data_IF_781321963968
#
_entry.id   IF_781321963968
#
_cell.length_a   1.000
_cell.length_b   1.000
_cell.length_c   1.000
_cell.angle_alpha   90.00
_cell.angle_beta   90.00
_cell.angle_gamma   90.00
#
_symmetry.space_group_name_H-M   'P 1'
#
loop_
_entity.id
_entity.type
_entity.pdbx_description
1 polymer ?
#
# COMPACT_ATOMS: atom_id res chain seq x y z
N UNK A 1 30.49 38.20 -51.32
CA UNK A 1 31.86 37.93 -49.97
C UNK A 1 31.42 36.40 -49.73
N UNK A 2 32.31 35.56 -50.69
CA UNK A 2 32.13 34.20 -50.07
C UNK A 2 32.46 33.44 -48.92
N UNK A 3 31.65 32.66 -48.19
CA UNK A 3 31.95 32.46 -46.59
C UNK A 3 32.53 30.85 -47.46
N UNK A 4 33.93 30.64 -47.07
CA UNK A 4 34.58 29.74 -47.29
C UNK A 4 35.08 28.04 -45.80
N UNK A 5 34.77 27.33 -46.99
CA UNK A 5 34.72 25.88 -45.82
C UNK A 5 35.50 25.70 -44.36
N UNK A 6 34.78 25.53 -43.03
CA UNK A 6 35.69 25.11 -42.49
C UNK A 6 35.41 23.50 -42.27
N UNK A 7 37.02 22.79 -41.61
CA UNK A 7 37.78 21.73 -41.71
C UNK A 7 37.13 20.50 -40.78
N UNK A 8 36.78 19.69 -41.58
CA UNK A 8 36.25 18.50 -40.68
C UNK A 8 37.27 17.97 -39.66
N UNK A 9 38.03 18.82 -39.47
CA UNK A 9 39.52 18.56 -37.91
C UNK A 9 38.99 18.53 -36.85
N UNK A 10 38.63 19.41 -36.24
CA UNK A 10 37.75 19.74 -35.24
C UNK A 10 36.63 18.76 -34.42
N UNK A 11 36.29 17.75 -34.76
CA UNK A 11 35.62 16.74 -34.56
C UNK A 11 36.00 15.12 -33.98
N UNK A 12 37.07 15.37 -34.17
CA UNK A 12 37.27 13.99 -33.83
C UNK A 12 38.18 14.00 -32.27
N UNK A 13 38.38 15.22 -31.49
CA UNK A 13 39.51 15.56 -30.78
C UNK A 13 38.48 15.68 -28.91
N UNK A 14 37.24 15.41 -28.94
CA UNK A 14 36.49 15.33 -28.09
C UNK A 14 36.10 13.98 -27.72
N UNK A 15 36.28 12.54 -28.21
CA UNK A 15 36.06 11.57 -27.88
C UNK A 15 37.23 10.43 -27.61
N UNK A 16 38.31 10.78 -27.39
CA UNK A 16 39.03 10.13 -26.72
C UNK A 16 39.84 10.37 -25.14
N UNK A 17 39.20 11.14 -24.00
CA UNK A 17 39.24 11.41 -23.23
C UNK A 17 38.62 10.64 -21.93
N UNK A 18 37.50 9.75 -21.74
CA UNK A 18 36.66 8.85 -21.46
C UNK A 18 37.33 7.87 -20.93
N UNK A 19 38.18 7.31 -21.61
CA UNK A 19 38.25 5.95 -21.84
C UNK A 19 39.30 5.14 -20.66
N UNK A 20 40.23 5.90 -20.55
CA UNK A 20 41.33 5.35 -19.22
C UNK A 20 41.59 5.64 -18.33
N UNK A 21 41.12 5.64 -17.55
CA UNK A 21 41.46 5.76 -15.83
C UNK A 21 40.08 4.26 -15.21
N UNK A 22 40.33 2.87 -15.95
CA UNK A 22 40.06 1.87 -14.81
C UNK A 22 41.44 1.10 -15.13
N UNK A 23 42.36 1.79 -14.10
CA UNK A 23 43.57 0.90 -14.13
C UNK A 23 43.97 0.73 -12.84
N UNK A 24 44.45 -0.21 -12.47
CA UNK A 24 44.28 -0.59 -11.01
C UNK A 24 45.09 0.16 -10.44
N UNK A 25 44.52 0.16 -8.36
CA UNK A 25 45.65 0.43 -7.25
C UNK A 25 45.43 -0.70 -6.60
N UNK A 26 46.05 -1.42 -6.43
CA UNK A 26 46.93 -2.66 -5.48
C UNK A 26 47.05 -1.75 -4.52
N UNK A 27 46.33 -1.42 -3.39
CA UNK A 27 46.88 -1.02 -1.91
C UNK A 27 47.62 -2.32 -1.29
N UNK A 28 48.66 -2.35 -0.88
CA UNK A 28 48.92 -3.65 0.16
C UNK A 28 48.66 -2.86 1.49
N UNK A 29 48.36 -4.26 2.35
CA UNK A 29 47.16 -4.00 3.42
C UNK A 29 48.54 -3.80 4.73
N UNK A 30 47.56 -3.35 5.16
CA UNK A 30 47.98 -2.53 6.69
C UNK A 30 46.94 -2.80 7.28
N UNK A 31 47.26 -3.81 8.04
CA UNK A 31 46.54 -4.77 8.97
C UNK A 31 45.80 -4.20 10.70
N UNK A 32 44.58 -3.44 10.76
CA UNK A 32 44.09 -3.18 11.46
C UNK A 32 42.91 -3.48 12.13
N UNK A 33 42.65 -4.76 12.84
CA UNK A 33 41.81 -5.36 13.23
C UNK A 33 40.27 -5.47 13.22
N UNK A 34 39.81 -5.66 12.24
CA UNK A 34 37.81 -5.56 12.34
C UNK A 34 37.24 -6.23 12.70
N UNK A 35 36.68 -6.97 13.77
CA UNK A 35 35.87 -7.99 14.49
C UNK A 35 35.09 -8.29 12.71
N UNK A 36 35.17 -10.05 12.88
CA UNK A 36 34.20 -10.36 11.58
C UNK A 36 32.92 -9.83 11.89
N UNK A 37 32.35 -9.02 11.28
CA UNK A 37 31.18 -8.89 10.79
C UNK A 37 30.69 -10.10 10.18
N UNK A 38 29.65 -10.58 10.73
CA UNK A 38 28.76 -11.48 10.19
C UNK A 38 28.23 -11.01 8.92
N UNK A 39 28.48 -10.94 7.56
CA UNK A 39 28.09 -10.89 6.35
C UNK A 39 26.89 -12.23 6.23
N UNK A 40 25.99 -11.65 6.81
CA UNK A 40 24.82 -12.64 6.32
C UNK A 40 24.50 -12.49 5.13
N UNK A 41 24.90 -13.46 4.85
CA UNK A 41 24.79 -13.83 2.67
C UNK A 41 23.42 -13.50 2.69
N UNK A 42 23.00 -12.60 2.16
CA UNK A 42 21.68 -12.39 1.86
C UNK A 42 21.76 -13.75 0.34
N UNK A 43 20.79 -15.08 0.05
CA UNK A 43 20.55 -15.63 -0.33
C UNK A 43 20.04 -14.83 -1.80
N UNK A 44 20.48 -13.69 -2.68
CA UNK A 44 20.00 -13.26 -4.10
C UNK A 44 19.19 -14.29 -4.52
N UNK A 45 18.44 -15.19 -3.89
CA UNK A 45 17.21 -15.31 -5.12
C UNK A 45 16.80 -14.55 -6.54
N UNK A 46 17.38 -15.37 -7.82
CA UNK A 46 17.28 -15.20 -8.74
C UNK A 46 16.12 -13.85 -8.61
N UNK A 47 16.16 -13.14 -9.34
CA UNK A 47 14.68 -12.28 -9.62
C UNK A 47 13.85 -13.37 -10.19
N UNK A 48 12.86 -13.43 -9.44
CA UNK A 48 11.56 -14.01 -10.47
C UNK A 48 10.45 -12.39 -11.10
N UNK A 49 10.28 -12.26 -11.86
CA UNK A 49 9.41 -11.83 -12.70
C UNK A 49 8.00 -12.25 -12.83
N UNK A 50 7.14 -12.05 -11.49
CA UNK A 50 5.56 -12.60 -11.99
C UNK A 50 4.90 -11.31 -12.94
N UNK A 51 4.09 -12.24 -14.43
CA UNK A 51 3.65 -11.54 -14.46
C UNK A 51 2.29 -11.46 -13.96
N UNK A 52 1.57 -10.41 -13.99
CA UNK A 52 0.07 -10.52 -13.55
C UNK A 52 -0.80 -9.42 -14.81
N UNK A 53 -1.69 -9.83 -14.87
CA UNK A 53 -3.10 -9.84 -15.78
C UNK A 53 -3.80 -9.38 -15.22
N UNK A 54 -4.07 -8.07 -16.14
CA UNK A 54 -4.81 -7.02 -15.84
C UNK A 54 -6.50 -7.79 -15.51
N UNK A 55 -7.19 -7.38 -14.21
CA UNK A 55 -8.11 -7.55 -13.60
C UNK A 55 -9.47 -6.51 -14.11
N UNK A 56 -9.25 -5.86 -15.53
CA UNK A 56 -10.10 -4.95 -16.04
C UNK A 56 -9.55 -3.66 -15.78
N UNK A 57 -10.71 -2.88 -16.14
CA UNK A 57 -10.66 -0.96 -16.32
C UNK A 57 -11.72 -0.26 -15.04
N UNK A 58 -11.28 0.46 -14.04
CA UNK A 58 -12.57 0.89 -13.39
C UNK A 58 -12.13 2.22 -13.51
N UNK A 59 -13.58 3.04 -12.65
CA UNK A 59 -13.26 4.32 -12.62
C UNK A 59 -14.43 5.09 -11.15
N UNK A 60 -14.10 6.46 -10.75
CA UNK A 60 -14.88 6.43 -9.90
C UNK A 60 -16.42 6.58 -10.47
N UNK A 61 -17.52 6.00 -9.73
CA UNK A 61 -19.17 5.56 -10.31
C UNK A 61 -19.94 6.25 -9.29
N UNK A 62 -20.72 7.02 -10.10
CA UNK A 62 -21.78 7.61 -9.17
C UNK A 62 -22.34 7.04 -8.88
N UNK A 63 -22.73 6.56 -7.67
CA UNK A 63 -23.36 5.61 -6.67
C UNK A 63 -24.29 6.67 -5.90
N UNK A 64 -25.59 6.99 -5.86
CA UNK A 64 -26.36 7.53 -4.53
C UNK A 64 -25.79 7.14 -3.42
N UNK A 65 -26.13 8.06 -2.41
CA UNK A 65 -25.61 8.02 -1.01
C UNK A 65 -26.95 7.36 -0.70
N UNK A 66 -26.83 6.32 0.73
CA UNK A 66 -27.71 6.08 0.94
C UNK A 66 -28.66 6.86 2.09
N UNK A 67 -29.62 6.56 2.84
CA UNK A 67 -30.18 7.36 3.99
C UNK A 67 -29.38 7.18 5.12
N UNK A 68 -30.02 8.45 6.08
CA UNK A 68 -28.99 8.15 7.41
C UNK A 68 -30.30 7.47 7.93
N UNK A 69 -29.77 6.36 9.36
CA UNK A 69 -30.54 5.40 9.73
C UNK A 69 -29.44 4.47 10.47
N UNK A 70 -29.92 3.52 11.07
CA UNK A 70 -29.68 2.34 11.94
C UNK A 70 -30.02 1.55 10.88
N UNK A 71 -28.93 0.54 10.14
CA UNK A 71 -29.60 -1.14 9.14
C UNK A 71 -29.15 -2.09 9.62
N UNK A 72 -29.92 -3.07 9.58
CA UNK A 72 -29.75 -4.15 10.17
C UNK A 72 -28.91 -5.09 8.73
N UNK A 73 -27.70 -5.82 8.98
CA UNK A 73 -26.83 -5.97 9.65
C UNK A 73 -26.00 -4.50 9.53
N UNK A 74 -25.16 -3.96 10.53
CA UNK A 74 -24.21 -2.52 10.81
C UNK A 74 -22.88 -2.76 10.70
N UNK A 75 -22.50 -4.54 11.51
CA UNK A 75 -21.59 -4.61 11.58
C UNK A 75 -21.34 -6.01 10.35
N UNK A 76 -20.13 -6.40 10.16
CA UNK A 76 -20.12 -7.55 9.41
C UNK A 76 -19.57 -9.00 10.16
N UNK A 77 -20.39 -9.72 9.99
CA UNK A 77 -20.39 -11.01 11.07
C UNK A 77 -18.94 -11.67 10.76
N UNK A 78 -17.83 -10.89 9.65
CA UNK A 78 -16.40 -11.53 9.55
C UNK A 78 -15.89 -10.90 10.08
N UNK A 79 -16.05 -9.52 10.57
CA UNK A 79 -15.07 -8.41 11.22
C UNK A 79 -15.29 -8.92 12.55
N UNK A 80 -16.73 -9.05 12.91
CA UNK A 80 -17.12 -9.12 14.80
C UNK A 80 -16.71 -10.68 15.08
N UNK A 81 -16.51 -11.66 14.24
CA UNK A 81 -15.40 -12.99 14.66
C UNK A 81 -14.04 -13.19 14.71
N UNK A 82 -13.16 -11.50 13.76
CA UNK A 82 -11.50 -12.03 13.64
C UNK A 82 -10.85 -11.27 14.10
N UNK A 83 -11.75 -9.99 14.52
CA UNK A 83 -11.16 -9.17 15.26
C UNK A 83 -11.33 -8.83 16.23
N UNK A 84 -11.49 -10.26 16.82
CA UNK A 84 -12.53 -10.14 18.52
C UNK A 84 -11.65 -9.38 19.53
N UNK A 85 -11.90 -7.98 19.59
CA UNK A 85 -11.75 -7.49 21.31
C UNK A 85 -11.98 -8.62 21.71
N UNK A 86 -10.97 -8.92 22.64
CA UNK A 86 -10.67 -9.96 23.83
C UNK A 86 -12.56 -9.25 24.70
N UNK A 87 -13.23 -9.89 24.41
CA UNK A 87 -13.85 -9.83 25.42
C UNK A 87 -13.47 -10.71 26.98
N UNK A 88 -12.42 -10.47 27.11
CA UNK A 88 -11.88 -10.80 28.27
C UNK A 88 -12.82 -10.28 29.37
N UNK A 89 -13.87 -10.60 29.57
CA UNK A 89 -14.92 -10.44 31.42
C UNK A 89 -13.86 -10.35 32.07
N UNK A 90 -12.32 -10.23 31.96
CA UNK A 90 -11.67 -10.07 33.22
C UNK A 90 -11.35 -8.65 33.41
N UNK A 91 -12.13 -7.76 33.52
CA UNK A 91 -12.06 -6.04 33.81
C UNK A 91 -12.10 -6.48 35.27
N UNK A 92 -11.24 -6.81 35.93
CA UNK A 92 -10.58 -6.40 37.63
C UNK A 92 -10.04 -5.16 37.32
N UNK A 93 -10.89 -4.04 38.11
CA UNK A 93 -10.22 -2.79 37.49
C UNK A 93 -9.14 -2.09 38.68
N UNK A 94 -8.12 -2.71 38.85
CA UNK A 94 -7.12 -2.42 39.27
C UNK A 94 -6.41 -1.22 38.22
N UNK A 95 -7.12 -0.54 38.43
CA UNK A 95 -6.10 0.86 38.02
C UNK A 95 -5.30 1.12 38.41
N UNK A 96 -4.16 0.77 37.13
CA UNK A 96 -3.00 1.00 37.23
C UNK A 96 -2.54 2.33 37.20
N UNK A 97 -1.88 2.94 38.24
CA UNK A 97 -1.35 4.35 38.18
C UNK A 97 -0.28 4.63 37.32
N UNK A 98 -0.35 4.93 36.26
CA UNK A 98 0.88 5.57 35.16
C UNK A 98 1.66 5.89 36.07
N UNK A 99 2.89 6.58 35.66
CA UNK A 99 3.46 7.35 36.60
C UNK A 99 3.39 8.71 35.59
N UNK A 100 3.73 9.59 36.19
CA UNK A 100 3.43 11.04 35.43
C UNK A 100 4.64 10.97 34.68
N UNK A 101 4.35 11.05 33.58
CA UNK A 101 5.01 11.20 32.60
C UNK A 101 5.26 12.65 32.29
N UNK A 102 6.11 13.26 32.17
CA UNK A 102 6.88 14.91 32.17
C UNK A 102 6.60 15.18 30.91
N UNK A 103 5.92 15.69 29.87
CA UNK A 103 5.70 16.29 28.86
C UNK A 103 7.33 16.50 28.57
N UNK A 104 8.16 15.97 27.44
CA UNK A 104 9.54 16.49 26.83
C UNK A 104 8.56 17.94 26.09
N UNK A 105 9.57 18.99 26.44
CA UNK A 105 9.34 20.34 25.68
C UNK A 105 9.28 19.90 24.59
N UNK A 106 8.27 19.76 23.74
CA UNK A 106 8.64 19.35 21.96
C UNK A 106 8.82 20.87 21.47
N UNK A 107 10.08 20.62 20.81
CA UNK A 107 10.74 21.93 20.27
C UNK A 107 9.97 22.04 19.20
N UNK A 108 9.80 23.72 18.61
CA UNK A 108 8.45 23.76 18.09
C UNK A 108 9.07 23.40 16.71
N UNK A 109 8.71 22.13 16.12
CA UNK A 109 8.60 21.46 14.86
C UNK A 109 8.51 22.42 14.01
N UNK A 110 9.60 22.81 12.91
CA UNK A 110 9.63 23.86 11.67
C UNK A 110 8.38 23.27 10.81
N UNK A 111 7.37 22.65 11.02
CA UNK A 111 6.18 22.58 10.56
C UNK A 111 5.35 23.14 10.68
N UNK A 112 4.58 24.00 10.15
CA UNK A 112 3.78 25.11 9.84
C UNK A 112 2.55 23.92 9.19
N UNK A 113 1.17 24.01 9.55
CA UNK A 113 -0.18 23.74 9.17
C UNK A 113 -0.52 24.71 7.76
N UNK A 114 0.09 24.09 6.80
CA UNK A 114 -0.26 24.99 5.52
C UNK A 114 -1.56 24.66 5.12
N UNK A 115 -2.53 23.59 5.53
CA UNK A 115 -4.26 23.36 4.70
C UNK A 115 -4.28 22.72 5.63
N UNK A 116 -5.91 22.68 5.91
CA UNK A 116 -6.77 21.43 6.21
C UNK A 116 -7.79 21.89 5.58
N UNK A 117 -8.52 20.88 5.55
CA UNK A 117 -9.92 20.46 5.11
C UNK A 117 -10.60 19.40 5.44
N UNK A 118 -12.06 19.70 5.55
CA UNK A 118 -13.43 17.88 5.79
C UNK A 118 -12.78 16.80 4.77
N UNK A 119 -12.15 15.78 4.80
CA UNK A 119 -12.33 14.66 4.18
C UNK A 119 -13.21 13.71 4.46
N UNK A 120 -13.13 12.64 3.51
CA UNK A 120 -13.92 11.34 4.29
C UNK A 120 -14.41 11.08 5.44
N UNK A 121 -15.91 10.80 5.80
CA UNK A 121 -15.89 10.80 7.55
C UNK A 121 -16.70 9.31 7.22
N UNK A 122 -16.88 8.80 8.60
CA UNK A 122 -17.50 7.56 8.47
C UNK A 122 -18.78 7.21 8.43
N UNK A 123 -19.57 8.63 7.93
CA UNK A 123 -20.88 8.91 7.91
C UNK A 123 -21.02 8.66 6.43
N UNK A 124 -19.99 9.21 5.32
CA UNK A 124 -19.95 9.03 4.43
C UNK A 124 -19.55 8.10 3.83
N UNK A 125 -18.59 7.33 4.20
CA UNK A 125 -18.19 5.57 4.31
C UNK A 125 -19.50 4.78 4.00
N UNK A 126 -19.64 5.17 5.02
CA UNK A 126 -21.06 4.12 5.60
C UNK A 126 -22.27 4.11 4.69
N UNK A 127 -22.79 5.74 4.21
CA UNK A 127 -23.39 6.16 2.94
C UNK A 127 -23.28 5.91 1.69
N UNK A 128 -22.01 5.49 1.52
CA UNK A 128 -21.55 4.77 -0.08
C UNK A 128 -22.13 3.81 -1.12
N UNK A 129 -22.42 3.95 -1.72
CA UNK A 129 -22.88 2.75 -2.46
C UNK A 129 -24.43 2.35 -2.35
N UNK A 130 -25.22 3.59 -1.78
CA UNK A 130 -26.72 3.47 -1.72
C UNK A 130 -26.81 3.12 0.01
N UNK A 131 -25.83 3.05 1.01
CA UNK A 131 -26.03 2.51 2.07
C UNK A 131 -25.75 1.03 2.01
N UNK A 132 -24.67 0.40 1.08
CA UNK A 132 -24.52 -1.02 1.19
C UNK A 132 -23.19 -1.22 1.70
N UNK A 133 -22.74 -0.32 2.44
CA UNK A 133 -21.71 -0.24 3.23
C UNK A 133 -21.82 -1.10 4.82
N UNK A 134 -20.66 -1.50 5.59
CA UNK A 134 -20.85 -1.85 6.99
C UNK A 134 -20.64 -0.50 7.64
N UNK A 135 -20.72 -0.38 8.99
CA UNK A 135 -20.02 0.23 9.96
C UNK A 135 -18.77 -0.25 10.28
N UNK A 136 -17.45 0.30 10.09
CA UNK A 136 -16.06 0.05 9.95
C UNK A 136 -15.38 0.90 10.84
N UNK A 137 -14.81 0.47 11.97
CA UNK A 137 -13.93 0.89 13.01
C UNK A 137 -12.97 0.31 13.47
N UNK A 138 -11.48 0.31 13.75
CA UNK A 138 -11.15 1.34 13.70
C UNK A 138 -11.02 2.06 12.03
N UNK A 139 -10.36 3.31 12.07
CA UNK A 139 -9.99 4.12 10.87
C UNK A 139 -8.70 3.52 9.80
N UNK A 140 -8.94 3.11 9.04
CA UNK A 140 -7.92 3.16 8.06
C UNK A 140 -7.62 4.51 6.96
N UNK A 141 -7.06 5.07 7.35
CA UNK A 141 -6.62 6.18 6.01
C UNK A 141 -5.52 5.89 5.07
N UNK A 142 -5.48 5.98 3.95
CA UNK A 142 -5.17 5.96 2.85
C UNK A 142 -4.83 7.63 2.20
N UNK A 143 -3.99 8.23 2.34
CA UNK A 143 -3.90 9.74 1.67
C UNK A 143 -2.71 10.36 1.04
N UNK A 144 -3.01 10.28 -0.13
CA UNK A 144 -1.87 10.64 -1.62
C UNK A 144 -2.07 12.19 -2.02
N UNK A 145 -1.16 12.69 -1.80
CA UNK A 145 -1.31 14.03 -2.99
C UNK A 145 -0.05 14.06 -3.63
N UNK A 146 -0.22 14.81 -5.24
CA UNK A 146 0.17 14.57 -5.95
C UNK A 146 -0.17 15.56 -7.27
N UNK A 147 0.59 16.06 -8.55
CA UNK A 147 -0.20 16.60 -9.88
C UNK A 147 -1.28 17.72 -10.00
N UNK A 148 -1.53 18.32 -8.39
CA UNK A 148 -3.09 19.25 -8.34
C UNK A 148 -3.81 18.28 -7.63
N UNK A 149 -3.68 17.24 -6.82
CA UNK A 149 -4.88 16.45 -6.25
C UNK A 149 -4.36 15.85 -5.34
N UNK A 150 -5.52 15.49 -4.03
CA UNK A 150 -5.28 14.55 -3.40
C UNK A 150 -6.31 13.45 -3.19
N UNK A 151 -5.82 12.39 -3.07
CA UNK A 151 -6.39 11.00 -3.70
C UNK A 151 -6.75 10.74 -1.75
N UNK A 152 -7.75 10.85 -1.16
CA UNK A 152 -7.98 10.32 0.06
C UNK A 152 -8.72 8.95 0.35
N UNK A 153 -8.26 7.99 1.03
CA UNK A 153 -9.48 6.69 1.00
C UNK A 153 -9.74 6.60 2.69
N UNK A 154 -10.77 6.54 3.21
CA UNK A 154 -11.05 6.22 4.21
C UNK A 154 -11.87 4.71 4.66
N UNK A 155 -11.15 4.14 5.33
CA UNK A 155 -11.67 2.30 5.52
C UNK A 155 -12.10 2.22 3.91
N UNK A 156 -13.49 1.83 3.50
CA UNK A 156 -13.65 1.47 2.59
C UNK A 156 -14.50 2.08 1.34
N UNK A 157 -13.78 3.80 1.60
CA UNK A 157 -14.54 4.77 0.43
C UNK A 157 -13.56 5.41 0.27
N UNK A 158 -13.68 6.09 -0.90
CA UNK A 158 -12.57 7.15 -1.82
C UNK A 158 -13.28 8.51 -2.35
N UNK A 159 -12.48 9.54 -2.05
CA UNK A 159 -12.60 10.31 -3.31
C UNK A 159 -11.30 11.51 -3.78
N UNK A 160 -11.48 11.60 -4.92
CA UNK A 160 -10.49 12.53 -5.25
C UNK A 160 -10.41 14.82 -5.14
N UNK A 161 -10.10 14.65 -3.93
CA UNK A 161 -9.87 16.42 -4.33
C UNK A 161 -8.82 17.45 -4.77
N UNK A 162 -9.21 18.97 -4.83
CA UNK A 162 -8.44 19.15 -5.50
C UNK A 162 -6.94 19.74 -3.95
N UNK A 163 -6.08 20.54 -4.29
CA UNK A 163 -5.27 21.05 -3.65
C UNK A 163 -5.96 22.07 -2.41
N UNK A 164 -7.33 22.69 -2.62
CA UNK A 164 -7.71 23.44 -2.39
C UNK A 164 -8.94 22.61 -0.73
N UNK A 165 -9.02 21.47 -0.96
CA UNK A 165 -9.56 20.23 -0.76
C UNK A 165 -11.51 20.34 -1.08
N UNK A 166 -11.37 20.93 -2.03
CA UNK A 166 -12.96 20.89 -2.99
C UNK A 166 -12.74 19.26 -3.23
N UNK A 167 -13.95 18.65 -3.59
CA UNK A 167 -14.14 17.92 -3.95
C UNK A 167 -14.18 17.57 -5.16
N UNK A 168 -13.53 16.54 -6.22
CA UNK A 168 -13.97 16.52 -7.76
C UNK A 168 -14.47 15.09 -7.96
N UNK A 169 -14.86 14.23 -7.25
CA UNK A 169 -15.29 12.87 -7.46
C UNK A 169 -16.35 13.24 -6.01
N UNK A 170 -17.66 12.17 -6.97
CA UNK A 170 -18.40 11.36 -5.61
C UNK A 170 -17.44 10.68 -4.49
N UNK A 171 -17.87 10.30 -3.10
CA UNK A 171 -17.40 9.56 -2.44
C UNK A 171 -17.98 8.48 -2.88
N UNK A 172 -16.73 7.35 -2.86
CA UNK A 172 -17.11 5.94 -4.12
C UNK A 172 -17.09 5.10 -2.89
N UNK A 173 -17.58 3.83 -2.97
CA UNK A 173 -16.87 2.51 -2.27
C UNK A 173 -15.69 1.77 -2.72
N UNK A 174 -15.02 1.34 -1.97
CA UNK A 174 -14.00 0.22 -2.40
C UNK A 174 -14.29 -1.07 -3.47
N UNK A 175 -15.74 -1.34 -2.89
CA UNK A 175 -15.73 -2.56 -3.38
C UNK A 175 -16.83 -2.36 -4.75
N UNK A 176 -17.26 -1.04 -5.14
CA UNK A 176 -17.60 -0.75 -6.11
C UNK A 176 -16.15 0.09 -6.99
N UNK A 177 -15.84 1.03 -6.78
CA UNK A 177 -14.02 0.81 -7.51
C UNK A 177 -13.33 -0.47 -8.12
N UNK A 178 -13.43 -1.05 -6.94
CA UNK A 178 -12.74 -2.83 -7.68
C UNK A 178 -13.96 -3.39 -8.41
N UNK A 179 -14.81 -3.04 -8.88
CA UNK A 179 -15.70 -3.58 -9.64
C UNK A 179 -16.63 -4.92 -8.87
N UNK A 180 -16.31 -5.33 -7.51
CA UNK A 180 -16.97 -5.77 -6.40
C UNK A 180 -18.40 -5.74 -5.95
N UNK A 181 -19.34 -6.65 -6.12
CA UNK A 181 -20.39 -7.09 -5.12
C UNK A 181 -19.98 -5.83 -4.37
N UNK A 182 -21.27 -4.99 -3.98
CA UNK A 182 -21.14 -3.89 -2.58
C UNK A 182 -20.48 -5.36 -1.01
N UNK A 183 -20.36 -4.33 -0.74
CA UNK A 183 -20.13 -5.01 0.57
C UNK A 183 -21.39 -5.59 0.93
N UNK A 184 -22.37 -5.29 1.49
CA UNK A 184 -23.21 -5.87 1.80
C UNK A 184 -24.35 -5.65 1.07
N UNK A 185 -25.20 -6.30 0.08
CA UNK A 185 -26.90 -5.94 -0.91
C UNK A 185 -27.63 -6.19 0.09
N UNK A 186 -28.66 -4.90 0.60
CA UNK A 186 -29.05 -4.85 1.73
C UNK A 186 -31.08 -5.63 1.48
N UNK A 187 -30.88 -5.51 0.05
CA UNK A 187 -32.11 -5.92 -0.17
C UNK A 187 -32.06 -7.88 -0.49
N UNK A 188 -31.21 -8.31 -0.63
CA UNK A 188 -30.69 -9.85 -0.85
C UNK A 188 -30.32 -10.34 -0.20
N UNK A 189 -29.51 -9.64 0.78
CA UNK A 189 -28.81 -9.99 2.04
C UNK A 189 -27.87 -10.83 1.46
N UNK A 190 -26.66 -10.56 0.16
CA UNK A 190 -25.71 -10.70 -0.10
C UNK A 190 -24.27 -10.19 0.10
N UNK A 191 -23.60 -10.82 0.51
CA UNK A 191 -22.18 -10.48 0.96
C UNK A 191 -20.99 -9.97 -0.65
N UNK A 192 -20.41 -8.95 -0.83
CA UNK A 192 -19.57 -8.74 -1.52
C UNK A 192 -18.02 -9.04 -0.78
N UNK A 193 -16.91 -9.15 -1.42
CA UNK A 193 -15.70 -9.53 -0.77
C UNK A 193 -15.34 -8.44 0.41
N UNK A 194 -14.28 -8.56 1.76
CA UNK A 194 -14.03 -7.32 2.64
C UNK A 194 -13.02 -6.82 2.32
N UNK A 195 -12.96 -5.70 1.72
CA UNK A 195 -11.89 -4.72 0.94
C UNK A 195 -11.59 -4.04 2.54
N UNK A 196 -9.83 -3.99 2.37
CA UNK A 196 -9.47 -3.58 3.55
C UNK A 196 -8.22 -2.82 3.63
N UNK A 197 -7.55 -2.13 4.47
CA UNK A 197 -5.86 -1.69 4.49
C UNK A 197 -6.03 -0.80 3.16
N UNK A 198 -6.31 -0.11 3.07
CA UNK A 198 -6.05 1.48 1.72
C UNK A 198 -4.55 1.45 2.08
N UNK A 199 -4.14 1.73 0.81
CA UNK A 199 -2.81 2.98 0.56
C UNK A 199 -2.71 3.28 -0.93
N UNK A 200 -1.95 4.42 -0.86
CA UNK A 200 -2.04 5.24 -2.49
C UNK A 200 -0.87 5.52 -2.08
N UNK A 201 0.00 6.03 -3.60
CA UNK A 201 0.65 6.81 -3.92
C UNK A 201 1.14 7.32 -5.88
N UNK A 202 1.50 8.74 -5.60
CA UNK A 202 1.51 9.09 -6.91
C UNK A 202 3.22 8.93 -7.02
N UNK A 203 3.26 8.16 -8.12
CA UNK A 203 4.88 8.11 -8.93
C UNK A 203 4.94 9.53 -9.80
N UNK A 204 5.83 10.46 -9.40
CA UNK A 204 5.77 11.56 -10.18
C UNK A 204 7.10 11.12 -11.73
N UNK A 205 7.76 10.13 -11.49
CA UNK A 205 8.35 9.52 -12.88
C UNK A 205 7.28 9.07 -14.16
N UNK A 206 6.43 8.05 -13.83
CA UNK A 206 5.74 7.59 -14.32
C UNK A 206 4.55 8.60 -14.36
N UNK A 207 4.10 9.41 -13.63
CA UNK A 207 3.13 9.90 -13.51
C UNK A 207 1.39 9.66 -13.69
N UNK A 208 1.91 8.77 -12.28
CA UNK A 208 1.09 7.63 -11.97
C UNK A 208 0.60 7.76 -10.75
N UNK A 209 -0.87 7.26 -10.76
CA UNK A 209 -1.85 7.26 -9.27
C UNK A 209 -1.50 5.45 -9.29
N UNK A 210 -1.04 5.11 -7.66
CA UNK A 210 -1.03 3.94 -7.32
C UNK A 210 -2.13 3.68 -6.16
N UNK A 211 -3.14 2.49 -6.12
CA UNK A 211 -3.84 2.44 -4.98
C UNK A 211 -4.47 0.73 -4.73
N UNK A 212 -3.79 0.78 -3.27
CA UNK A 212 -3.95 -0.52 -3.06
C UNK A 212 -4.86 -1.18 -1.97
N UNK A 213 -5.15 -2.40 -1.70
CA UNK A 213 -6.29 -2.73 -0.53
C UNK A 213 -5.96 -4.07 -0.57
N UNK A 214 -6.08 -4.35 0.48
CA UNK A 214 -6.19 -6.00 0.72
C UNK A 214 -7.84 -6.84 0.46
N UNK A 215 -7.76 -7.87 -0.49
CA UNK A 215 -9.13 -7.74 -0.26
C UNK A 215 -9.14 -9.87 0.18
N UNK A 216 -10.00 -9.44 1.26
CA UNK A 216 -10.13 -11.29 1.67
C UNK A 216 -11.55 -11.40 1.24
N UNK A 217 -11.92 -12.99 0.53
CA UNK A 217 -13.08 -12.98 -0.29
C UNK A 217 -13.76 -13.96 0.74
N UNK A 218 -14.95 -13.77 0.54
CA UNK A 218 -16.19 -13.89 1.31
C UNK A 218 -16.92 -15.17 1.09
N UNK A 219 -17.85 -16.16 1.35
CA UNK A 219 -19.02 -16.55 1.22
C UNK A 219 -20.18 -15.80 0.99
N UNK A 220 -20.54 -15.85 -0.24
CA UNK A 220 -21.74 -14.57 -0.35
C UNK A 220 -22.81 -14.99 -0.01
N UNK A 221 -23.42 -16.24 0.74
CA UNK A 221 -24.76 -16.33 1.80
C UNK A 221 -24.53 -16.23 2.91
N UNK A 222 -23.17 -16.04 3.31
CA UNK A 222 -23.06 -16.25 4.57
C UNK A 222 -22.29 -14.66 5.39
N UNK A 223 -21.76 -14.50 4.65
CA UNK A 223 -20.44 -13.10 4.93
C UNK A 223 -19.07 -13.58 5.20
N UNK A 224 -18.84 -14.93 5.42
CA UNK A 224 -17.49 -15.57 6.13
C UNK A 224 -16.69 -15.93 5.23
N UNK A 225 -15.10 -15.14 5.80
CA UNK A 225 -14.13 -15.58 4.99
C UNK A 225 -13.90 -17.01 4.64
N UNK A 226 -13.48 -16.92 3.19
CA UNK A 226 -12.81 -18.38 2.82
C UNK A 226 -11.77 -18.81 3.18
N UNK A 227 -10.57 -17.50 3.56
CA UNK A 227 -9.58 -18.02 3.70
C UNK A 227 -8.37 -17.39 2.70
N UNK A 228 -9.35 -16.70 1.57
CA UNK A 228 -8.55 -16.60 0.39
C UNK A 228 -8.53 -15.19 0.40
N UNK A 229 -7.50 -14.04 0.43
CA UNK A 229 -6.82 -12.61 0.31
C UNK A 229 -6.19 -12.91 -0.88
N UNK A 230 -6.34 -11.66 -1.49
CA UNK A 230 -4.97 -10.74 -2.40
C UNK A 230 -4.88 -9.29 -2.38
N UNK A 231 -4.03 -8.45 -2.46
CA UNK A 231 -3.76 -8.02 -2.96
C UNK A 231 -4.43 -6.73 -4.07
N UNK A 232 -4.94 -5.75 -4.41
CA UNK A 232 -5.42 -5.04 -5.82
C UNK A 232 -5.07 -4.25 -5.70
N UNK A 233 -4.42 -3.81 -7.05
CA UNK A 233 -3.70 -3.06 -7.09
C UNK A 233 -4.65 -2.05 -8.15
N UNK A 234 -4.46 -0.51 -8.10
CA UNK A 234 -5.75 -0.17 -9.30
C UNK A 234 -4.53 0.79 -9.51
N UNK A 235 -3.77 0.98 -11.01
CA UNK A 235 -2.88 2.43 -11.46
C UNK A 235 -4.08 3.13 -12.55
N UNK A 236 -3.35 4.26 -12.18
CA UNK A 236 -4.21 5.24 -13.28
C UNK A 236 -3.83 5.33 -15.04
N UNK A 237 -4.45 5.25 -15.89
CA UNK A 237 -4.58 5.74 -17.29
C UNK A 237 -3.79 6.78 -17.28
N UNK A 238 -3.97 7.69 -16.66
CA UNK A 238 -3.11 9.01 -17.21
C UNK A 238 -2.74 9.93 -15.75
N UNK A 239 -2.30 10.61 -15.37
CA UNK A 239 -1.69 11.10 -14.83
C UNK A 239 -2.87 12.12 -13.58
N UNK A 240 -3.78 12.22 -14.41
CA UNK A 240 -5.26 12.33 -13.70
C UNK A 240 -5.86 11.55 -13.26
N UNK A 241 -6.22 11.15 -11.69
CA UNK A 241 -6.69 10.39 -10.52
C UNK A 241 -8.32 10.04 -10.77
N UNK A 242 -8.90 11.35 -11.54
CA UNK A 242 -10.00 11.13 -12.18
C UNK A 242 -10.86 10.27 -13.02
N UNK A 243 -9.50 9.79 -13.48
CA UNK A 243 -10.12 8.92 -14.95
C UNK A 243 -10.09 7.47 -15.04
N UNK A 244 -9.89 7.10 -15.41
CA UNK A 244 -9.68 5.33 -15.74
C UNK A 244 -8.67 4.96 -14.67
N UNK A 245 -8.44 3.54 -14.42
CA UNK A 245 -7.48 2.71 -13.23
C UNK A 245 -7.96 1.45 -14.13
N UNK A 246 -6.32 0.85 -14.43
CA UNK A 246 -6.22 -0.71 -14.57
C UNK A 246 -6.24 -1.23 -13.68
N UNK A 247 -7.11 -2.78 -13.07
CA UNK A 247 -6.91 -3.16 -11.84
C UNK A 247 -5.89 -4.50 -12.38
N UNK A 248 -5.32 -4.74 -11.24
CA UNK A 248 -4.40 -5.91 -10.91
C UNK A 248 -4.90 -6.68 -9.47
N UNK A 249 -4.73 -7.73 -9.64
CA UNK A 249 -5.11 -8.83 -8.67
C UNK A 249 -3.72 -9.63 -8.34
N UNK A 250 -3.00 -9.64 -7.16
CA UNK A 250 -1.85 -9.84 -6.29
C UNK A 250 -2.04 -11.23 -5.84
N UNK A 251 -1.89 -12.53 -6.10
CA UNK A 251 -1.86 -13.28 -4.80
C UNK A 251 -1.19 -12.98 -4.15
N UNK A 252 -1.75 -13.50 -2.60
CA UNK A 252 -0.27 -13.56 -1.27
C UNK A 252 -0.31 -14.61 -0.25
N UNK A 253 -0.61 -15.48 -1.07
CA UNK A 253 -0.46 -16.67 -0.10
C UNK A 253 0.50 -17.44 -0.95
N UNK A 254 1.72 -17.47 -0.17
CA UNK A 254 2.78 -18.53 -0.62
C UNK A 254 1.73 -20.04 -0.66
N UNK A 255 2.02 -20.43 -1.89
CA UNK A 255 1.93 -21.84 -2.63
C UNK A 255 3.44 -22.39 -1.47
N UNK A 256 2.99 -23.53 -0.60
CA UNK A 256 4.58 -24.02 -0.09
C UNK A 256 4.99 -24.58 -1.21
N UNK A 257 5.99 -23.96 -1.97
CA UNK A 257 6.93 -24.92 -2.38
C UNK A 257 7.52 -26.02 -1.79
N UNK A 258 7.43 -27.80 -1.85
CA UNK A 258 7.68 -28.48 -1.34
C UNK A 258 8.99 -28.32 -0.30
N UNK A 259 8.83 -28.68 0.71
CA UNK A 259 9.59 -28.87 2.12
C UNK A 259 10.73 -28.84 1.33
N UNK A 260 11.71 -27.72 1.11
CA UNK A 260 13.24 -27.73 1.59
C UNK A 260 13.57 -28.14 2.92
N UNK A 261 13.76 -29.40 3.18
CA UNK A 261 14.29 -29.67 4.43
C UNK A 261 15.60 -29.49 4.36
N UNK A 262 15.95 -28.49 5.57
CA UNK A 262 16.73 -27.85 5.97
C UNK A 262 17.74 -29.09 7.01
N UNK A 263 18.34 -29.83 6.68
CA UNK A 263 18.97 -30.38 7.59
C UNK A 263 20.37 -30.21 7.82
N UNK A 264 20.50 -29.75 9.19
CA UNK A 264 21.77 -28.71 9.33
C UNK A 264 22.19 -30.15 10.52
N UNK A 265 23.37 -30.19 10.00
CA UNK A 265 24.39 -31.06 10.37
C UNK A 265 25.94 -30.42 11.12
N UNK A 266 25.79 -30.19 12.24
CA UNK A 266 27.50 -29.31 12.05
C UNK A 266 28.98 -30.38 11.83
N UNK A 267 29.47 -29.89 11.56
CA UNK A 267 30.77 -30.58 11.26
C UNK A 267 31.72 -30.38 12.72
N UNK A 268 31.75 -31.84 13.00
CA UNK A 268 33.20 -32.33 14.22
C UNK A 268 33.98 -32.26 14.11
N UNK A 269 34.88 -31.25 15.14
CA UNK A 269 35.87 -30.70 14.58
C UNK A 269 37.02 -31.60 15.00
N UNK A 270 38.05 -32.08 14.13
CA UNK A 270 39.05 -32.84 14.55
C UNK A 270 39.99 -31.92 14.92
N UNK A 271 40.45 -32.10 16.45
CA UNK A 271 41.59 -31.78 17.42
C UNK A 271 42.34 -32.72 16.75
N UNK A 272 43.79 -31.77 16.01
CA UNK A 272 45.24 -33.11 16.44
C UNK A 272 46.52 -32.04 17.17
N UNK A 273 46.05 -33.08 18.26
CA UNK A 273 46.92 -32.95 19.33
C UNK A 273 48.84 -33.20 19.31
N UNK A 274 49.48 -32.20 19.74
CA UNK A 274 50.95 -32.56 19.95
C UNK A 274 51.14 -33.63 20.74
#
# INVERSE_FOLDING_TARGET
MRLTSRSVLSIVLSLVTIATIFGGIAVAGVWYGKTPAHAASSSTGSPFIRQIASGGTTSFTTASQGHDGVQSPEISSAANNTFGHASNKNNSSTRLTAPPASSAQQTQAGTELVKSFNGINHRDQRLANGGNQFSLEPPDQGLCAGNGFVFETVNDALRIYDYSGKPLTPVTALNAFYGYPPAINRTTLKFGPFVTDPSCYYDHATQRWFHVVLTLDVVPSTGAFTGKNHLDLAVSKTSDPRGKFTIYHIPVQDKPLRQMHLQLRSPSSTQRVS
#
